data_IF_635729797466
#
_entry.id   IF_635729797466
#
_cell.length_a   1.000
_cell.length_b   1.000
_cell.length_c   1.000
_cell.angle_alpha   90.00
_cell.angle_beta   90.00
_cell.angle_gamma   90.00
#
_symmetry.space_group_name_H-M   'P 1'
#
loop_
_entity.id
_entity.type
_entity.pdbx_description
1 polymer ?
#
# COMPACT_ATOMS: atom_id res chain seq x y z
N UNK A 1 -8.11 19.93 -21.49
CA UNK A 1 -7.28 19.15 -21.26
C UNK A 1 -6.94 19.24 -19.49
N UNK A 2 -7.51 18.13 -18.59
CA UNK A 2 -7.43 18.05 -17.22
C UNK A 2 -6.32 17.95 -17.04
N UNK A 3 -5.27 18.72 -15.99
CA UNK A 3 -4.00 18.84 -15.74
C UNK A 3 -3.82 17.51 -15.06
N UNK A 4 -3.19 16.32 -15.65
CA UNK A 4 -3.16 14.90 -14.85
C UNK A 4 -1.87 14.76 -14.01
N UNK A 5 -1.74 16.15 -13.41
CA UNK A 5 -0.17 16.21 -12.83
C UNK A 5 -0.38 14.97 -11.72
N UNK A 6 0.71 13.35 -11.85
CA UNK A 6 1.17 13.13 -10.76
C UNK A 6 1.60 14.02 -9.73
N UNK A 7 0.81 13.63 -8.44
CA UNK A 7 1.55 14.29 -7.17
C UNK A 7 2.46 13.30 -6.19
N UNK A 8 3.78 13.42 -7.06
CA UNK A 8 4.75 12.85 -6.23
C UNK A 8 4.68 12.34 -4.79
N UNK A 9 5.16 13.97 -4.15
CA UNK A 9 4.50 14.08 -2.82
C UNK A 9 3.44 13.03 -1.76
N UNK A 10 2.35 12.98 -2.54
CA UNK A 10 1.52 12.15 -1.74
C UNK A 10 1.31 10.51 -2.26
N UNK A 11 1.88 10.14 -3.26
CA UNK A 11 2.34 9.16 -3.09
C UNK A 11 3.36 8.43 -2.91
N UNK A 12 4.68 9.09 -2.33
CA UNK A 12 5.53 8.82 -1.47
C UNK A 12 5.20 8.81 -0.21
N UNK A 13 4.27 9.72 0.54
CA UNK A 13 3.71 10.13 1.62
C UNK A 13 2.98 8.70 2.13
N UNK A 14 1.58 8.04 0.58
CA UNK A 14 1.48 7.24 1.41
C UNK A 14 2.09 5.72 1.66
N UNK A 15 2.67 5.83 0.40
CA UNK A 15 3.70 4.27 0.04
C UNK A 15 4.73 4.45 2.02
N UNK A 16 4.75 5.65 2.25
CA UNK A 16 5.51 5.45 3.69
C UNK A 16 4.72 5.08 4.46
N UNK A 17 3.41 5.91 4.72
CA UNK A 17 2.09 5.75 5.95
C UNK A 17 2.06 4.29 6.11
N UNK A 18 1.87 3.81 4.90
CA UNK A 18 1.47 2.23 4.39
C UNK A 18 2.11 1.17 5.49
N UNK A 19 3.85 1.60 4.61
CA UNK A 19 4.63 0.41 5.57
C UNK A 19 5.16 0.88 6.66
N UNK A 20 4.96 1.18 7.43
CA UNK A 20 4.83 2.36 8.64
C UNK A 20 3.63 1.37 9.29
N UNK A 21 2.24 0.80 9.08
CA UNK A 21 1.24 1.21 9.61
C UNK A 21 1.34 -0.79 9.65
N UNK A 22 2.12 -1.15 8.90
CA UNK A 22 2.14 -3.19 8.39
C UNK A 22 3.55 -3.29 9.27
N UNK A 23 4.45 -2.62 9.23
CA UNK A 23 5.94 -2.75 10.19
C UNK A 23 5.25 -2.66 11.48
N UNK A 24 4.60 -1.72 11.85
CA UNK A 24 3.67 -1.60 13.25
C UNK A 24 2.66 -3.19 13.51
N UNK A 25 2.11 -3.45 12.34
CA UNK A 25 1.35 -4.84 12.97
C UNK A 25 2.28 -5.98 12.78
N UNK A 26 3.66 -5.95 12.37
CA UNK A 26 4.41 -6.89 12.08
C UNK A 26 5.19 -6.84 13.15
N UNK A 27 5.89 -6.03 14.28
CA UNK A 27 6.33 -6.24 15.35
C UNK A 27 5.47 -6.16 16.50
N UNK A 28 4.19 -5.98 16.14
CA UNK A 28 2.92 -5.90 17.64
C UNK A 28 3.02 -7.45 17.27
N UNK A 29 2.69 -8.44 16.31
CA UNK A 29 2.50 -9.72 16.66
C UNK A 29 3.93 -10.42 17.25
N UNK A 30 4.88 -10.11 16.29
CA UNK A 30 6.06 -11.10 16.76
C UNK A 30 6.34 -10.36 18.35
N UNK A 31 6.11 -9.59 19.05
CA UNK A 31 5.86 -8.82 20.29
C UNK A 31 5.12 -9.70 21.13
N UNK A 32 3.99 -10.15 20.53
CA UNK A 32 2.74 -11.34 21.36
C UNK A 32 3.42 -12.24 21.02
N UNK A 33 4.63 -12.81 20.45
CA UNK A 33 4.78 -14.19 20.72
C UNK A 33 4.52 -15.22 19.03
N UNK A 34 4.17 -14.00 18.00
CA UNK A 34 3.68 -15.05 16.65
C UNK A 34 4.34 -15.39 16.42
N UNK A 35 4.80 -16.67 15.99
CA UNK A 35 5.52 -17.42 15.06
C UNK A 35 5.90 -16.85 13.54
N UNK A 36 6.96 -17.76 13.12
CA UNK A 36 6.97 -17.08 12.11
C UNK A 36 6.12 -16.79 10.91
N UNK A 37 4.91 -18.25 10.83
CA UNK A 37 4.11 -18.22 10.10
C UNK A 37 2.87 -17.30 9.69
N UNK A 38 2.72 -16.24 11.67
CA UNK A 38 2.33 -15.35 11.91
C UNK A 38 2.67 -14.35 11.63
N UNK A 39 4.30 -14.34 11.56
CA UNK A 39 4.55 -12.78 10.67
C UNK A 39 4.27 -12.63 9.32
N UNK A 40 4.58 -13.90 8.55
CA UNK A 40 4.54 -13.76 7.08
C UNK A 40 2.67 -13.85 6.64
N UNK A 41 1.98 -14.32 7.39
CA UNK A 41 0.92 -13.87 7.34
C UNK A 41 0.52 -12.42 7.08
N UNK A 42 0.52 -11.62 8.78
CA UNK A 42 0.49 -10.39 9.07
C UNK A 42 1.17 -9.74 8.05
N UNK A 43 2.23 -9.87 7.63
CA UNK A 43 3.20 -9.16 6.14
C UNK A 43 2.22 -9.65 4.95
N UNK A 44 1.78 -10.21 4.03
CA UNK A 44 0.43 -10.45 3.75
C UNK A 44 -0.70 -9.58 3.56
N UNK A 45 -1.40 -10.11 4.45
CA UNK A 45 -2.75 -9.78 4.61
C UNK A 45 -2.53 -8.45 5.14
N UNK A 46 -1.82 -7.64 6.03
CA UNK A 46 -1.35 -6.65 6.34
C UNK A 46 -1.02 -5.34 4.99
N UNK A 47 -0.63 -5.90 4.51
CA UNK A 47 0.00 -5.40 2.68
C UNK A 47 -0.88 -4.91 2.70
N UNK A 48 -2.01 -5.65 2.05
CA UNK A 48 -3.27 -5.13 1.28
C UNK A 48 -4.40 -4.44 2.71
N UNK A 49 -4.66 -4.83 3.67
CA UNK A 49 -5.40 -3.94 4.73
C UNK A 49 -4.40 -2.46 5.24
N UNK A 50 -3.32 -2.66 5.10
CA UNK A 50 -2.95 -1.13 5.25
C UNK A 50 -3.36 -0.28 4.45
N UNK A 51 -2.54 -0.81 3.37
CA UNK A 51 -2.39 0.26 2.19
C UNK A 51 -4.18 0.79 1.56
N UNK A 52 -5.49 -0.32 1.75
CA UNK A 52 -6.48 0.48 1.58
C UNK A 52 -6.89 1.44 1.97
N UNK A 53 -7.22 1.45 3.86
CA UNK A 53 -6.99 3.29 4.33
C UNK A 53 -6.27 4.61 3.62
N UNK A 54 -5.02 3.85 3.70
CA UNK A 54 -4.10 4.85 3.32
C UNK A 54 -4.43 5.60 1.85
N UNK A 55 -4.42 5.03 1.27
CA UNK A 55 -4.59 5.62 -0.40
C UNK A 55 -6.24 5.93 -0.94
N UNK A 56 -7.38 5.27 -0.08
CA UNK A 56 -8.73 6.22 0.44
C UNK A 56 -8.40 7.60 0.90
N UNK A 57 -7.99 7.57 2.18
CA UNK A 57 -7.68 8.79 2.94
C UNK A 57 -6.94 9.91 2.05
N UNK A 58 -5.53 9.66 1.36
CA UNK A 58 -4.74 10.41 0.72
C UNK A 58 -5.82 10.38 -0.72
N UNK A 59 -6.27 9.41 -1.42
CA UNK A 59 -6.58 9.45 -2.94
C UNK A 59 -7.98 10.46 -2.91
N UNK A 60 -8.86 11.09 -1.52
CA UNK A 60 -10.04 11.89 -2.09
C UNK A 60 -9.90 13.25 -2.35
N UNK A 61 -8.55 13.96 -2.24
CA UNK A 61 -7.58 15.23 -2.98
C UNK A 61 -7.70 15.04 -4.09
N UNK A 62 -7.39 13.70 -4.68
CA UNK A 62 -6.23 13.23 -6.06
C UNK A 62 -7.32 13.31 -7.45
N UNK A 63 -6.98 13.73 -8.60
CA UNK A 63 -7.96 14.14 -9.52
C UNK A 63 -7.45 12.37 -10.20
N UNK A 64 -6.40 11.19 -9.74
CA UNK A 64 -6.87 9.86 -10.49
C UNK A 64 -6.16 9.06 -9.27
N UNK A 65 -7.32 8.95 -8.40
CA UNK A 65 -6.93 8.46 -7.27
C UNK A 65 -6.81 6.75 -7.14
N UNK A 66 -7.29 6.24 -8.33
CA UNK A 66 -7.04 4.57 -8.64
C UNK A 66 -5.41 4.71 -8.96
N UNK A 67 -4.97 5.34 -9.41
CA UNK A 67 -3.80 5.43 -10.16
C UNK A 67 -2.70 5.93 -8.85
N UNK A 68 -3.05 6.52 -8.71
CA UNK A 68 -2.08 7.45 -7.12
C UNK A 68 -2.34 5.95 -6.02
N UNK A 69 -3.52 4.80 -5.72
CA UNK A 69 -3.17 4.24 -5.20
C UNK A 69 -2.00 3.14 -5.74
N UNK A 70 -2.66 2.62 -7.14
CA UNK A 70 -1.71 1.41 -7.24
C UNK A 70 0.22 2.60 -7.54
N UNK A 71 0.25 3.38 -7.87
CA UNK A 71 1.63 4.04 -7.51
C UNK A 71 2.36 3.74 -6.28
N UNK A 72 1.29 4.46 -4.78
CA UNK A 72 1.38 4.20 -3.52
C UNK A 72 2.41 2.79 -3.48
N UNK A 73 1.50 1.75 -4.05
CA UNK A 73 2.00 0.28 -3.71
C UNK A 73 3.00 -0.03 -3.73
N UNK A 74 3.53 0.42 -5.45
CA UNK A 74 4.63 0.03 -6.28
C UNK A 74 5.77 0.89 -5.52
N UNK A 75 5.64 2.04 -5.09
CA UNK A 75 6.75 2.75 -4.62
C UNK A 75 6.71 2.04 -3.62
N UNK A 76 6.25 1.54 -2.32
CA UNK A 76 6.48 1.00 -1.06
C UNK A 76 7.10 -0.16 -1.37
N UNK A 77 6.65 -1.23 -2.55
CA UNK A 77 7.18 -2.55 -3.01
C UNK A 77 8.82 -2.40 -3.20
N UNK A 78 9.15 -1.29 -4.37
CA UNK A 78 10.49 -0.86 -4.74
C UNK A 78 11.40 -0.67 -3.43
N UNK A 79 10.85 0.36 -2.46
CA UNK A 79 11.49 0.62 -1.50
C UNK A 79 12.03 -0.02 -1.01
N UNK A 80 10.73 -0.85 -0.32
CA UNK A 80 11.42 -2.38 0.46
C UNK A 80 12.17 -3.08 -0.38
N UNK A 81 12.48 -3.34 -1.41
CA UNK A 81 12.81 -4.50 -2.53
C UNK A 81 14.41 -4.02 -2.10
N UNK A 82 14.18 -2.41 -2.43
CA UNK A 82 16.20 -1.77 -2.42
C UNK A 82 16.08 -2.16 -1.21
N UNK A 83 15.80 -1.82 -0.61
CA UNK A 83 16.00 -1.78 1.47
C UNK A 83 16.64 -3.06 1.55
N UNK A 84 15.70 -3.76 1.16
CA UNK A 84 16.00 -5.51 1.25
C UNK A 84 17.47 -5.76 0.74
N UNK A 85 17.68 -5.67 -0.56
CA UNK A 85 19.10 -6.02 -1.33
C UNK A 85 19.95 -5.58 -0.66
N UNK A 86 20.07 -4.37 -0.20
CA UNK A 86 20.83 -3.38 0.37
C UNK A 86 21.74 -3.73 2.00
N UNK A 87 20.48 -4.49 2.55
CA UNK A 87 20.69 -4.67 3.38
C UNK A 87 21.38 -6.47 3.35
N UNK A 88 21.42 -7.02 2.12
CA UNK A 88 21.66 -8.23 2.26
C UNK A 88 23.33 -8.01 1.51
N UNK A 89 23.32 -6.78 0.96
CA UNK A 89 25.08 -6.71 0.44
C UNK A 89 25.68 -6.60 1.70
N UNK A 90 25.19 -5.82 2.96
CA UNK A 90 26.18 -5.61 4.31
C UNK A 90 25.76 -6.71 5.23
N UNK A 91 24.70 -7.98 5.02
CA UNK A 91 25.03 -8.53 5.93
C UNK A 91 23.95 -10.01 4.86
N UNK A 92 25.79 -10.47 4.29
CA UNK A 92 24.98 -11.52 3.16
C UNK A 92 24.32 -13.23 3.87
N UNK A 93 24.12 -13.13 5.50
CA UNK A 93 23.25 -14.30 6.15
C UNK A 93 22.16 -14.40 6.17
N UNK A 94 21.44 -12.90 6.01
CA UNK A 94 19.76 -13.00 5.45
C UNK A 94 19.67 -13.34 4.41
N UNK A 95 18.73 -14.69 4.86
CA UNK A 95 18.08 -15.29 3.73
C UNK A 95 17.93 -14.55 2.22
N UNK A 96 17.80 -15.90 1.23
CA UNK A 96 16.88 -15.33 -0.12
C UNK A 96 15.52 -14.55 0.18
N UNK A 97 14.66 -13.70 -0.14
CA UNK A 97 13.40 -13.49 0.15
C UNK A 97 12.70 -14.56 -0.20
N UNK A 98 11.79 -15.18 0.32
CA UNK A 98 10.80 -15.72 0.66
C UNK A 98 9.64 -15.75 -0.87
N UNK A 99 9.49 -16.42 -1.55
CA UNK A 99 8.10 -16.29 -2.27
C UNK A 99 6.71 -15.38 -1.75
N UNK A 100 6.44 -15.83 -0.82
CA UNK A 100 5.18 -14.80 0.10
C UNK A 100 5.64 -13.00 0.13
N UNK A 101 6.86 -12.80 0.34
CA UNK A 101 6.91 -11.64 0.47
C UNK A 101 6.97 -10.74 -1.06
N UNK A 102 7.03 -12.18 -2.16
CA UNK A 102 6.15 -11.48 -3.50
C UNK A 102 5.00 -10.98 -3.89
N UNK A 103 4.09 -12.22 -3.20
CA UNK A 103 2.55 -11.95 -2.88
C UNK A 103 2.38 -10.65 -2.06
N UNK A 104 2.90 -10.53 -0.51
CA UNK A 104 3.05 -9.20 -0.18
C UNK A 104 3.25 -8.00 -0.92
N UNK A 105 3.72 -7.83 -1.61
CA UNK A 105 4.34 -6.57 -2.37
C UNK A 105 3.05 -6.53 -3.85
N UNK A 106 2.24 -7.99 -4.72
CA UNK A 106 1.38 -7.81 -5.36
C UNK A 106 0.10 -6.95 -4.66
N UNK A 107 -0.09 -7.61 -3.18
CA UNK A 107 -1.34 -7.12 -2.04
C UNK A 107 -0.91 -5.56 -2.12
N UNK A 108 0.42 -5.44 -1.71
CA UNK A 108 0.47 -3.53 -1.80
C UNK A 108 -0.02 -2.73 -3.14
N UNK A 109 0.32 -3.34 -4.42
CA UNK A 109 -0.78 -2.73 -5.51
C UNK A 109 -2.25 -2.92 -5.68
N UNK A 110 -2.86 -3.82 -5.43
CA UNK A 110 -4.20 -4.53 -4.96
C UNK A 110 -4.81 -3.53 -3.50
N UNK A 111 -4.14 -3.27 -2.46
CA UNK A 111 -4.92 -2.16 -1.26
C UNK A 111 -4.69 -0.89 -2.16
N UNK A 112 -3.86 -0.77 -2.22
CA UNK A 112 -3.87 1.10 -2.94
C UNK A 112 -4.89 0.93 -4.49
N UNK A 113 -5.08 0.06 -5.18
CA UNK A 113 -5.95 -0.11 -6.35
C UNK A 113 -7.32 0.38 -5.75
N UNK A 114 -7.67 -0.59 -4.64
CA UNK A 114 -9.13 -0.83 -4.01
C UNK A 114 -8.98 0.22 -3.32
N UNK A 115 -7.96 1.24 -2.35
CA UNK A 115 -8.41 2.17 -1.93
C UNK A 115 -8.59 3.88 -2.58
N UNK A 116 -8.32 3.64 -4.03
CA UNK A 116 -7.91 4.54 -4.81
C UNK A 116 -9.65 4.32 -5.27
N UNK A 117 -9.77 2.86 -5.82
CA UNK A 117 -11.09 2.36 -6.41
C UNK A 117 -12.00 3.32 -5.32
N UNK A 118 -12.37 2.92 -4.05
CA UNK A 118 -13.57 3.31 -3.15
C UNK A 118 -13.69 4.95 -2.97
N UNK A 119 -12.43 6.07 -3.29
CA UNK A 119 -12.64 7.27 -3.77
C UNK A 119 -13.35 7.54 -5.01
N UNK A 120 -13.11 6.92 -6.21
CA UNK A 120 -13.63 7.15 -7.60
C UNK A 120 -15.35 6.75 -6.91
N UNK A 121 -15.53 5.76 -6.56
CA UNK A 121 -16.81 5.25 -6.54
C UNK A 121 -17.48 6.31 -5.63
N UNK A 122 -17.48 6.49 -4.61
CA UNK A 122 -17.66 7.56 -3.49
C UNK A 122 -18.16 8.78 -4.37
N UNK A 123 -16.92 9.43 -5.20
CA UNK A 123 -16.91 10.72 -5.92
C UNK A 123 -18.39 10.78 -7.21
N UNK A 124 -18.21 9.66 -7.57
CA UNK A 124 -19.35 9.61 -8.81
C UNK A 124 -20.84 9.11 -8.17
N UNK A 125 -20.74 8.71 -7.23
CA UNK A 125 -22.53 8.79 -6.00
C UNK A 125 -22.58 10.08 -5.70
N UNK A 126 -21.76 11.15 -5.48
CA UNK A 126 -21.83 12.28 -4.76
C UNK A 126 -22.48 13.11 -6.46
N UNK A 127 -21.82 13.00 -7.33
CA UNK A 127 -22.44 13.69 -8.83
C UNK A 127 -23.36 13.80 -9.56
N UNK A 128 -24.38 11.96 -9.13
CA UNK A 128 -25.24 11.75 -9.85
C UNK A 128 -26.38 12.95 -9.35
N UNK A 129 -27.07 13.81 -9.90
CA UNK A 129 -28.21 14.40 -9.88
C UNK A 129 -30.08 13.78 -9.74
N UNK A 130 -30.11 14.16 -8.07
CA UNK A 130 -31.58 13.78 -8.04
C UNK A 130 -32.09 13.60 -9.29
N UNK A 131 -32.61 12.64 -10.05
CA UNK A 131 -33.52 13.06 -11.45
C UNK A 131 -34.90 13.77 -10.49
N UNK A 132 -35.41 14.40 -10.46
CA UNK A 132 -36.54 15.48 -10.12
C UNK A 132 -37.62 15.09 -11.14
N UNK A 133 -38.52 13.86 -10.98
CA UNK A 133 -39.23 13.12 -11.57
C UNK A 133 -40.37 14.02 -11.36
#
# INVERSE_FOLDING_TARGET
MANTSLRWGRIVLGGILAEMLLMIAVVVVQAAGGGEDAVTITAVVGSFVAFVPVAWWLGRRLPQPLLHGVLMGAFAAVVYTVLFFVGRMFNPAVPAMPLLYYVAHVMKLAGGAVGGWLVQRSAGIAGSPARVG
#
